data_IF_133699320825
#
_entry.id   IF_133699320825
#
_cell.length_a   1.000
_cell.length_b   1.000
_cell.length_c   1.000
_cell.angle_alpha   90.00
_cell.angle_beta   90.00
_cell.angle_gamma   90.00
#
_symmetry.space_group_name_H-M   'P 1'
#
loop_
_entity.id
_entity.type
_entity.pdbx_description
1 polymer ?
#
# COMPACT_ATOMS: atom_id res chain seq x y z
N UNK A 1 14.79 -30.09 -0.42
CA UNK A 1 14.15 -28.87 -0.59
C UNK A 1 14.78 -28.37 1.00
N UNK A 2 14.57 -28.87 1.61
CA UNK A 2 14.41 -28.42 2.95
C UNK A 2 15.97 -27.50 3.07
N UNK A 3 16.87 -27.54 2.65
CA UNK A 3 18.79 -27.31 2.46
C UNK A 3 18.32 -25.61 2.45
N UNK A 4 17.30 -25.28 1.50
CA UNK A 4 17.61 -24.07 1.05
C UNK A 4 17.52 -23.18 2.55
N UNK A 5 16.82 -23.56 3.22
CA UNK A 5 17.03 -22.52 5.05
C UNK A 5 18.51 -22.86 5.72
N UNK A 6 19.35 -23.74 5.06
CA UNK A 6 20.36 -23.58 5.94
C UNK A 6 21.38 -22.48 5.20
N UNK A 7 21.13 -22.26 4.12
CA UNK A 7 21.79 -20.80 3.49
C UNK A 7 21.11 -19.85 3.76
N UNK A 8 19.89 -19.17 3.83
CA UNK A 8 19.27 -18.04 4.37
C UNK A 8 19.01 -18.23 5.88
N UNK A 9 19.03 -16.96 6.37
CA UNK A 9 18.33 -17.13 7.74
C UNK A 9 17.17 -16.78 7.67
N UNK A 10 16.09 -18.10 8.11
CA UNK A 10 14.84 -17.49 7.44
C UNK A 10 14.18 -16.44 8.39
N UNK A 11 14.73 -16.18 9.61
CA UNK A 11 13.56 -14.79 9.72
C UNK A 11 13.89 -13.56 9.07
N UNK A 12 15.12 -13.30 8.35
CA UNK A 12 15.14 -12.29 6.99
C UNK A 12 14.65 -12.78 5.96
N UNK A 13 14.24 -13.93 5.55
CA UNK A 13 13.28 -14.11 4.36
C UNK A 13 11.86 -14.11 4.69
N UNK A 14 11.16 -14.34 5.95
CA UNK A 14 10.20 -13.90 6.60
C UNK A 14 9.85 -12.06 6.41
N UNK A 15 10.73 -11.57 6.92
CA UNK A 15 10.65 -10.30 7.40
C UNK A 15 10.28 -9.69 6.02
N UNK A 16 11.39 -9.95 5.25
CA UNK A 16 11.68 -9.27 3.54
C UNK A 16 10.40 -9.93 3.00
N UNK A 17 9.55 -10.96 3.48
CA UNK A 17 8.18 -10.90 2.52
C UNK A 17 7.10 -10.12 3.19
N UNK A 18 7.33 -10.04 4.33
CA UNK A 18 6.20 -9.43 4.91
C UNK A 18 6.84 -7.67 4.82
N UNK A 19 7.78 -7.08 4.53
CA UNK A 19 8.04 -5.71 4.40
C UNK A 19 7.80 -5.75 2.66
N UNK A 20 8.00 -6.25 1.98
CA UNK A 20 7.70 -6.71 0.39
C UNK A 20 6.23 -6.29 0.19
N UNK A 21 5.30 -6.84 0.96
CA UNK A 21 3.86 -6.76 0.97
C UNK A 21 3.08 -5.82 1.97
N UNK A 22 3.72 -5.30 2.69
CA UNK A 22 3.40 -4.50 3.41
C UNK A 22 3.76 -3.14 2.12
N UNK A 23 4.93 -3.05 1.68
CA UNK A 23 5.66 -1.68 0.97
C UNK A 23 4.28 -1.82 -0.54
N UNK A 24 4.25 -2.90 -0.72
CA UNK A 24 3.24 -3.03 -1.75
C UNK A 24 1.55 -2.32 -1.38
N UNK A 25 1.34 -3.04 -0.59
CA UNK A 25 -0.17 -2.68 0.24
C UNK A 25 0.02 -1.06 0.19
N UNK A 26 0.71 -0.40 0.94
CA UNK A 26 0.72 0.94 1.12
C UNK A 26 1.15 2.06 -0.21
N UNK A 27 1.86 1.13 -1.12
CA UNK A 27 2.25 2.15 -2.19
C UNK A 27 0.32 2.17 -3.19
N UNK A 28 -0.24 0.88 -3.20
CA UNK A 28 -1.67 1.27 -3.78
C UNK A 28 -2.50 1.90 -3.11
N UNK A 29 -2.39 1.87 -1.65
CA UNK A 29 -3.52 2.49 -1.27
C UNK A 29 -2.91 4.16 -1.09
N UNK A 30 -1.57 4.67 -1.25
CA UNK A 30 -1.44 6.08 -1.34
C UNK A 30 -1.63 6.43 -2.94
N UNK A 31 -1.94 5.68 -4.10
CA UNK A 31 -2.32 5.92 -5.08
C UNK A 31 -3.45 6.06 -5.01
N UNK A 32 -4.44 5.24 -4.53
CA UNK A 32 -5.77 5.75 -4.24
C UNK A 32 -6.55 6.90 -3.64
N UNK A 33 -5.57 6.98 -2.62
CA UNK A 33 -6.47 8.18 -1.41
C UNK A 33 -5.16 9.53 -2.40
N UNK A 34 -4.23 9.57 -3.11
CA UNK A 34 -3.61 10.44 -4.04
C UNK A 34 -4.30 11.17 -5.26
N UNK A 35 -5.26 10.00 -6.03
CA UNK A 35 -6.78 10.79 -6.67
C UNK A 35 -7.56 11.14 -6.43
N UNK A 36 -8.40 12.29 -7.11
CA UNK A 36 -9.63 12.83 -6.50
C UNK A 36 -10.81 12.23 -6.41
N UNK A 37 -10.85 10.78 -7.59
CA UNK A 37 -11.95 10.04 -7.36
C UNK A 37 -11.76 9.08 -6.55
N UNK A 38 -11.29 8.39 -6.27
CA UNK A 38 -10.84 7.28 -5.19
C UNK A 38 -10.33 7.77 -4.05
N UNK A 39 -10.34 8.70 -3.46
CA UNK A 39 -9.86 9.26 -2.69
C UNK A 39 -10.75 9.05 -1.44
N UNK A 40 -11.02 7.85 -0.59
CA UNK A 40 -12.23 7.65 0.32
C UNK A 40 -12.11 8.30 1.47
N UNK A 41 -11.18 9.21 2.30
CA UNK A 41 -11.12 10.15 3.27
C UNK A 41 -11.46 11.48 2.76
N UNK A 42 -11.62 12.13 1.35
CA UNK A 42 -12.57 13.04 1.09
C UNK A 42 -13.96 12.93 1.21
N UNK A 43 -14.40 11.70 1.10
CA UNK A 43 -15.80 11.39 1.44
C UNK A 43 -16.87 11.35 -0.15
N UNK A 44 -17.97 10.96 0.06
CA UNK A 44 -18.86 11.10 -1.20
C UNK A 44 -18.81 12.70 -2.25
N UNK A 45 -18.23 13.62 -1.48
CA UNK A 45 -17.82 14.87 -2.31
C UNK A 45 -16.84 15.26 -2.90
N UNK A 46 -15.65 14.55 -2.80
CA UNK A 46 -14.24 15.07 -2.82
C UNK A 46 -14.37 15.66 -4.66
N UNK A 47 -15.53 15.62 -5.21
CA UNK A 47 -15.19 16.04 -6.86
C UNK A 47 -16.11 18.02 -5.86
N UNK A 48 -17.24 17.51 -5.45
CA UNK A 48 -17.83 18.49 -5.29
C UNK A 48 -17.30 19.70 -4.34
N UNK A 49 -16.32 18.97 -3.40
CA UNK A 49 -15.29 20.38 -2.24
C UNK A 49 -14.52 21.30 -3.93
N UNK A 50 -14.20 20.76 -4.71
CA UNK A 50 -13.64 21.47 -5.49
C UNK A 50 -14.69 22.17 -6.61
N UNK A 51 -15.81 21.83 -6.93
CA UNK A 51 -16.96 22.81 -7.29
C UNK A 51 -17.34 23.67 -6.49
N UNK A 52 -17.42 23.59 -5.23
CA UNK A 52 -17.85 24.97 -4.48
C UNK A 52 -16.56 25.66 -4.26
N UNK A 53 -15.53 25.85 -4.28
CA UNK A 53 -14.23 26.43 -4.45
C UNK A 53 -13.88 27.91 -5.42
N UNK A 54 -14.63 26.79 -6.39
CA UNK A 54 -14.87 27.82 -7.95
C UNK A 54 -15.61 28.76 -7.93
#
# INVERSE_FOLDING_TARGET
MWRTWLTYDPRRVLVGLHVYLAVLAFTIHFILLSTDTYNWMDGPNARATIELVE
#
